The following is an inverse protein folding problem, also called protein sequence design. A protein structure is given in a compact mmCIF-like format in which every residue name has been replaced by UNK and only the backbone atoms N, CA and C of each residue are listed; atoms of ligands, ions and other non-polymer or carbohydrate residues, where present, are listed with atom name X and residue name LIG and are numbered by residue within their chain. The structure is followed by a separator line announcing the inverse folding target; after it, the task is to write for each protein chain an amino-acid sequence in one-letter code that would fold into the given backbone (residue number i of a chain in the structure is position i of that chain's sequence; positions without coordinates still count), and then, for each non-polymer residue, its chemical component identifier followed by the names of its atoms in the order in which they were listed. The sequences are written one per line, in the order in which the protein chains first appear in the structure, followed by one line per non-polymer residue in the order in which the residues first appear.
data_IF_090919169412
#
_entry.id   IF_090919169412
#
_cell.length_a   1.000
_cell.length_b   1.000
_cell.length_c   1.000
_cell.angle_alpha   90.00
_cell.angle_beta   90.00
_cell.angle_gamma   90.00
#
_symmetry.space_group_name_H-M   'P 1'
#
loop_
_entity.id
_entity.type
_entity.pdbx_description
1 polymer ?
#
# COMPACT_ATOMS: atom_id res chain seq x y z
N UNK A 1 10.86 29.04 4.54
CA UNK A 1 12.06 28.46 5.47
C UNK A 1 11.40 27.38 6.40
N UNK A 2 10.31 28.25 7.27
CA UNK A 2 10.10 27.81 8.41
C UNK A 2 9.40 26.58 8.58
N UNK A 3 8.50 26.01 7.57
CA UNK A 3 7.94 25.03 7.38
C UNK A 3 9.10 23.90 7.27
N UNK A 4 10.08 23.92 6.73
CA UNK A 4 11.23 22.92 6.47
C UNK A 4 11.65 22.43 7.75
N UNK A 5 11.62 22.99 9.30
CA UNK A 5 12.26 23.13 10.32
C UNK A 5 11.31 21.99 11.06
N UNK A 6 9.81 22.79 11.13
CA UNK A 6 8.92 21.61 11.63
C UNK A 6 8.72 20.50 10.89
N UNK A 7 9.25 20.00 9.96
CA UNK A 7 8.86 18.76 9.05
C UNK A 7 10.19 18.11 9.74
N UNK A 8 11.60 18.40 10.06
CA UNK A 8 12.53 17.83 9.98
C UNK A 8 12.68 17.21 12.13
N UNK A 9 11.64 18.17 12.71
CA UNK A 9 11.34 18.34 14.22
C UNK A 9 10.56 16.70 14.17
N UNK A 10 9.84 16.06 13.31
CA UNK A 10 8.82 14.90 13.95
C UNK A 10 10.20 13.75 12.93
N UNK A 11 10.71 12.97 14.19
CA UNK A 11 11.80 12.00 13.82
C UNK A 11 11.29 10.71 13.38
N UNK A 12 10.10 10.20 13.42
CA UNK A 12 9.32 9.30 12.83
C UNK A 12 9.25 9.00 11.36
N UNK A 13 9.25 9.84 10.65
CA UNK A 13 8.90 10.04 8.94
C UNK A 13 10.65 10.53 8.89
N UNK A 14 10.34 12.31 8.95
CA UNK A 14 11.77 12.94 8.64
C UNK A 14 13.07 12.14 8.54
N UNK A 15 13.56 11.77 9.76
CA UNK A 15 15.06 11.02 10.24
C UNK A 15 14.92 9.77 9.17
N UNK A 16 13.98 8.72 9.59
CA UNK A 16 14.07 7.72 8.16
C UNK A 16 13.91 7.73 6.34
N UNK A 17 13.62 8.89 6.35
CA UNK A 17 13.33 9.10 4.83
C UNK A 17 14.74 9.52 4.89
N UNK A 18 15.91 10.77 5.85
CA UNK A 18 16.63 11.54 5.68
C UNK A 18 17.97 10.18 5.41
N UNK A 19 17.84 9.80 6.56
CA UNK A 19 18.48 8.40 6.85
C UNK A 19 18.92 7.60 4.91
N UNK A 20 17.91 6.88 5.12
CA UNK A 20 17.57 6.15 4.04
C UNK A 20 18.10 6.88 2.44
N UNK A 21 17.81 8.17 2.39
CA UNK A 21 17.81 8.77 0.87
C UNK A 21 19.92 8.83 1.16
N UNK A 22 20.24 9.60 2.12
CA UNK A 22 21.31 9.77 2.19
C UNK A 22 22.60 8.01 2.09
N UNK A 23 22.05 6.98 2.62
CA UNK A 23 22.39 5.66 3.02
C UNK A 23 22.48 5.68 1.01
N UNK A 24 21.28 5.54 0.29
CA UNK A 24 20.55 5.17 -1.06
C UNK A 24 22.25 6.13 -2.20
N UNK A 25 22.56 6.96 -1.52
CA UNK A 25 22.78 7.94 -2.38
C UNK A 25 24.38 7.43 -2.02
N UNK A 26 25.04 7.22 -1.23
CA UNK A 26 26.24 7.14 -0.92
C UNK A 26 26.27 5.43 -1.06
N UNK A 27 25.55 4.40 -1.21
CA UNK A 27 25.89 3.63 -1.36
C UNK A 27 25.93 3.37 -3.36
N UNK A 28 25.21 3.93 -3.87
CA UNK A 28 25.49 4.42 -5.59
C UNK A 28 26.76 4.94 -5.90
N UNK A 29 27.00 5.79 -4.80
CA UNK A 29 28.76 6.93 -5.00
C UNK A 29 29.58 5.80 -5.23
N UNK A 30 29.66 5.02 -3.79
CA UNK A 30 30.42 3.94 -3.75
C UNK A 30 30.72 2.70 -4.66
N UNK A 31 29.64 1.97 -4.77
CA UNK A 31 29.54 0.31 -5.18
C UNK A 31 28.71 0.48 -6.45
N UNK A 32 28.46 1.37 -7.09
CA UNK A 32 27.73 1.10 -8.56
C UNK A 32 26.14 1.43 -8.41
N UNK A 33 25.29 1.88 -9.42
CA UNK A 33 24.07 1.63 -9.46
C UNK A 33 23.57 0.15 -9.69
N UNK A 34 24.59 -1.04 -10.41
CA UNK A 34 24.17 -2.49 -10.43
C UNK A 34 24.15 -3.10 -9.08
N UNK A 35 25.39 -2.87 -8.55
CA UNK A 35 25.06 -3.29 -7.06
C UNK A 35 24.53 -2.97 -6.24
N UNK A 36 23.66 -1.90 -6.44
CA UNK A 36 22.29 -1.78 -5.82
C UNK A 36 21.07 -2.01 -6.01
N UNK A 37 21.19 -2.37 -7.35
CA UNK A 37 19.67 -3.21 -8.05
C UNK A 37 19.51 -4.48 -7.46
N UNK A 38 21.57 -4.80 -7.46
CA UNK A 38 20.68 -6.57 -7.54
C UNK A 38 21.39 -7.34 -6.03
N UNK A 39 21.88 -6.40 -5.47
CA UNK A 39 21.86 -7.12 -3.96
C UNK A 39 21.34 -6.28 -2.78
N UNK A 40 21.56 -5.03 -2.72
CA UNK A 40 20.75 -4.53 -1.82
C UNK A 40 19.13 -4.19 -1.66
N UNK A 41 18.75 -4.06 -3.02
CA UNK A 41 16.89 -4.33 -3.27
C UNK A 41 16.41 -5.42 -2.73
N UNK A 42 16.78 -6.33 -3.25
CA UNK A 42 16.28 -7.87 -2.97
C UNK A 42 16.19 -7.99 -1.56
N UNK A 43 17.49 -7.84 -0.92
CA UNK A 43 17.30 -7.66 0.78
C UNK A 43 16.52 -7.10 1.38
N UNK A 44 16.40 -6.06 0.79
CA UNK A 44 15.44 -4.71 1.57
C UNK A 44 14.00 -5.37 1.28
N UNK A 45 13.31 -5.58 0.10
CA UNK A 45 12.01 -6.13 -0.12
C UNK A 45 11.95 -7.72 1.19
N UNK A 46 13.34 -8.53 1.19
CA UNK A 46 12.68 -9.27 2.41
C UNK A 46 12.60 -8.88 4.07
N UNK A 47 13.47 -7.78 4.27
CA UNK A 47 13.40 -7.97 5.17
C UNK A 47 12.41 -7.09 5.22
N UNK A 48 11.74 -5.85 4.69
CA UNK A 48 10.75 -5.66 5.07
C UNK A 48 9.43 -5.81 4.86
N UNK A 49 9.36 -7.63 3.92
CA UNK A 49 8.35 -8.25 3.94
C UNK A 49 8.37 -9.09 5.46
N UNK A 50 8.95 -9.10 6.14
CA UNK A 50 10.12 -10.25 7.67
C UNK A 50 9.07 -8.50 8.41
N UNK A 51 9.58 -7.73 8.57
CA UNK A 51 9.31 -6.49 9.49
C UNK A 51 8.05 -6.28 9.33
N UNK A 52 7.26 -5.98 7.79
CA UNK A 52 5.54 -5.95 8.44
C UNK A 52 4.97 -7.08 9.23
N UNK A 53 5.34 -8.57 8.73
CA UNK A 53 5.08 -9.38 9.23
C UNK A 53 4.83 -9.52 10.90
N UNK A 54 6.20 -9.42 11.15
CA UNK A 54 6.63 -9.56 12.57
C UNK A 54 5.69 -8.40 13.18
N UNK A 55 5.65 -7.23 12.75
CA UNK A 55 4.60 -5.82 13.26
C UNK A 55 3.07 -6.26 13.29
N UNK A 56 2.53 -7.41 12.18
CA UNK A 56 1.63 -7.87 11.76
C UNK A 56 0.97 -8.52 13.32
N UNK A 57 1.82 -10.19 13.25
CA UNK A 57 2.11 -11.02 14.85
C UNK A 57 2.23 -10.21 16.07
N UNK A 58 3.20 -9.19 16.49
CA UNK A 58 2.98 -8.42 17.42
C UNK A 58 1.75 -7.37 17.75
N UNK A 59 1.22 -7.41 16.72
CA UNK A 59 -0.17 -6.15 17.04
C UNK A 59 -1.41 -7.23 17.36
N UNK A 60 -1.48 -7.87 16.60
CA UNK A 60 -2.36 -9.21 17.19
C UNK A 60 -2.05 -10.10 18.22
N UNK A 61 -0.89 -10.16 18.53
CA UNK A 61 -0.43 -10.93 20.06
C UNK A 61 -0.79 -9.77 21.24
N UNK A 62 -0.92 -8.70 21.08
CA UNK A 62 -1.17 -7.40 21.89
C UNK A 62 -2.54 -7.01 21.76
N UNK A 63 -3.65 -7.16 20.89
CA UNK A 63 -5.12 -7.04 21.17
C UNK A 63 -5.94 -8.25 20.69
N UNK A 64 -5.10 -9.16 20.89
CA UNK A 64 -6.19 -10.55 20.75
C UNK A 64 -7.17 -10.63 21.72
N UNK A 65 -7.14 -9.82 22.89
CA UNK A 65 -8.08 -9.68 23.54
C UNK A 65 -9.22 -9.49 23.39
N UNK A 66 -8.98 -7.93 22.56
CA UNK A 66 -10.26 -7.07 22.03
C UNK A 66 -10.81 -7.63 21.15
N UNK A 67 -10.07 -8.52 20.20
CA UNK A 67 -10.96 -9.21 19.00
C UNK A 67 -11.87 -10.82 19.63
N UNK A 68 -10.96 -11.16 20.79
CA UNK A 68 -12.29 -12.34 21.17
C UNK A 68 -13.34 -11.90 22.07
N UNK A 69 -13.11 -10.48 22.39
CA UNK A 69 -14.26 -9.87 23.59
C UNK A 69 -15.49 -9.39 22.52
N UNK A 70 -15.64 -8.75 20.99
CA UNK A 70 -16.62 -8.41 20.17
C UNK A 70 -16.52 -9.31 19.08
N UNK A 71 -17.02 -10.64 18.82
CA UNK A 71 -16.85 -10.87 17.44
C UNK A 71 -17.97 -10.51 16.32
N UNK A 72 -19.04 -9.77 17.32
CA UNK A 72 -20.40 -9.57 16.80
C UNK A 72 -19.99 -8.02 15.64
N UNK A 73 -19.30 -7.10 16.55
CA UNK A 73 -18.80 -6.08 16.05
C UNK A 73 -17.81 -6.32 14.50
N UNK A 74 -17.10 -7.35 15.04
CA UNK A 74 -16.17 -7.44 13.68
C UNK A 74 -16.96 -8.04 12.35
N UNK A 75 -18.13 -8.80 12.72
CA UNK A 75 -19.18 -8.94 11.35
C UNK A 75 -19.80 -8.36 11.14
N UNK A 76 -20.57 -6.95 11.47
CA UNK A 76 -20.84 -5.93 10.91
C UNK A 76 -19.93 -5.13 10.57
N UNK A 77 -18.90 -5.28 10.61
CA UNK A 77 -17.48 -4.41 10.00
C UNK A 77 -17.22 -4.78 9.01
N UNK A 78 -16.81 -6.37 8.33
CA UNK A 78 -16.63 -7.00 7.53
C UNK A 78 -17.24 -6.32 6.22
N UNK A 79 -18.41 -6.32 6.32
CA UNK A 79 -19.63 -6.06 5.14
C UNK A 79 -18.99 -4.64 4.34
N UNK A 80 -19.04 -3.34 5.06
CA UNK A 80 -18.95 -2.22 5.23
C UNK A 80 -17.57 -1.67 4.66
N UNK A 81 -16.65 -2.47 5.06
CA UNK A 81 -15.36 -2.12 4.91
C UNK A 81 -14.50 -3.32 3.53
N UNK A 82 -15.43 -4.43 3.25
CA UNK A 82 -15.22 -4.88 2.52
C UNK A 82 -15.86 -4.27 0.98
N UNK A 83 -16.91 -3.97 1.25
CA UNK A 83 -17.77 -2.80 -0.10
C UNK A 83 -16.37 -1.85 -0.20
N UNK A 84 -15.93 -0.81 0.75
CA UNK A 84 -15.77 0.42 0.70
C UNK A 84 -13.95 -0.21 0.15
N UNK A 85 -13.65 -1.26 0.02
CA UNK A 85 -12.10 -1.41 -0.44
C UNK A 85 -12.45 -2.11 -1.84
N UNK A 86 -13.84 -3.17 -2.30
CA UNK A 86 -14.07 -2.94 -3.66
C UNK A 86 -14.12 -2.11 -4.47
N UNK A 87 -14.97 -1.26 -3.90
CA UNK A 87 -15.31 0.10 -4.35
C UNK A 87 -14.32 1.29 -5.06
N UNK A 88 -13.28 1.50 -3.78
CA UNK A 88 -11.96 1.98 -4.60
C UNK A 88 -11.64 1.69 -5.38
N UNK A 89 -11.31 0.03 -5.21
CA UNK A 89 -10.35 -0.81 -6.30
C UNK A 89 -10.88 -0.43 -7.67
N UNK A 90 -11.96 -1.11 -7.82
CA UNK A 90 -13.02 -0.58 -9.05
C UNK A 90 -12.73 0.69 -9.58
N UNK A 91 -12.87 1.78 -8.91
CA UNK A 91 -13.37 3.44 -9.33
C UNK A 91 -11.96 3.37 -9.51
N UNK A 92 -10.78 3.17 -9.12
CA UNK A 92 -9.36 3.41 -9.15
C UNK A 92 -8.91 2.76 -10.46
N UNK A 93 -9.44 1.87 -10.32
CA UNK A 93 -8.94 0.63 -12.15
C UNK A 93 -9.57 1.62 -13.18
N UNK A 94 -10.83 1.47 -12.98
CA UNK A 94 -11.60 2.16 -13.91
C UNK A 94 -11.48 3.55 -14.66
N UNK A 95 -11.35 4.61 -13.59
CA UNK A 95 -11.43 5.62 -13.66
C UNK A 95 -9.59 5.87 -14.14
N UNK A 96 -8.60 5.11 -13.89
CA UNK A 96 -7.26 4.95 -14.43
C UNK A 96 -7.31 4.19 -16.33
N UNK A 97 -8.06 3.05 -16.26
CA UNK A 97 -8.52 2.56 -17.70
C UNK A 97 -9.51 3.37 -18.35
N UNK A 98 -10.50 4.16 -18.43
CA UNK A 98 -11.58 4.77 -19.04
C UNK A 98 -10.47 6.35 -19.45
N UNK A 99 -10.56 6.31 -17.86
CA UNK A 99 -10.21 8.00 -17.74
C UNK A 99 -8.71 8.83 -18.06
N UNK A 100 -7.71 7.61 -18.10
CA UNK A 100 -6.11 8.00 -18.56
C UNK A 100 -5.66 7.20 -19.65
N UNK A 101 -6.74 6.38 -19.97
CA UNK A 101 -5.98 5.13 -21.31
C UNK A 101 -5.25 4.34 -21.41
N UNK A 102 -4.88 3.76 -19.87
CA UNK A 102 -3.66 2.96 -19.00
C UNK A 102 -3.90 1.92 -19.44
N UNK A 103 -3.40 1.10 -19.81
CA UNK A 103 -3.37 -0.59 -20.41
C UNK A 103 -3.81 -1.22 -18.45
N UNK A 104 -4.43 -2.49 -18.53
CA UNK A 104 -4.94 -2.84 -17.80
C UNK A 104 -3.83 -3.52 -16.27
N UNK A 105 -2.78 -3.73 -16.92
CA UNK A 105 -1.89 -3.93 -15.75
C UNK A 105 -1.40 -3.05 -14.65
N UNK A 106 -1.61 -1.66 -15.77
CA UNK A 106 -1.65 -0.27 -15.17
C UNK A 106 -2.33 0.48 -14.02
N UNK A 107 -3.66 0.12 -14.85
CA UNK A 107 -4.67 0.28 -14.03
C UNK A 107 -5.12 0.07 -12.63
N UNK A 108 -4.39 -1.26 -13.21
CA UNK A 108 -5.06 -2.21 -12.10
C UNK A 108 -3.72 -1.83 -10.53
N UNK A 109 -2.47 -1.37 -10.74
CA UNK A 109 -1.71 -1.17 -10.15
C UNK A 109 -2.55 0.27 -9.21
N UNK A 110 -2.63 1.25 -10.22
CA UNK A 110 -3.46 2.24 -9.59
C UNK A 110 -5.10 1.98 -8.66
N UNK A 111 -5.17 1.29 -9.40
CA UNK A 111 -6.23 0.48 -8.47
C UNK A 111 -5.68 0.32 -7.15
N UNK A 112 -4.94 -0.61 -6.99
CA UNK A 112 -4.71 -0.90 -5.75
C UNK A 112 -3.84 0.37 -4.55
N UNK A 113 -2.89 0.97 -5.41
CA UNK A 113 -2.82 2.42 -5.08
C UNK A 113 -3.64 3.05 -4.17
N UNK A 114 -4.67 3.22 -4.84
CA UNK A 114 -6.18 3.95 -4.21
C UNK A 114 -6.40 3.50 -3.29
N UNK A 115 -6.49 1.72 -3.10
CA UNK A 115 -7.23 0.88 -2.11
C UNK A 115 -6.13 1.09 -1.21
N UNK A 116 -4.42 1.03 -0.92
CA UNK A 116 -3.53 0.73 -0.15
C UNK A 116 -3.59 1.98 1.36
N UNK A 117 -3.54 1.19 1.87
CA UNK A 117 -3.65 2.57 3.42
C UNK A 117 -2.49 2.17 4.19
N UNK A 118 -2.16 2.94 5.41
CA UNK A 118 -0.90 2.70 5.93
C UNK A 118 -1.83 2.58 7.69
N UNK A 119 -1.93 1.57 7.99
CA UNK A 119 -2.33 1.44 9.49
C UNK A 119 -1.86 1.42 10.33
N UNK A 120 -0.46 1.53 10.42
CA UNK A 120 0.49 1.98 12.05
C UNK A 120 0.39 3.25 11.65
N UNK A 121 0.28 4.44 10.69
CA UNK A 121 -0.12 5.72 10.97
C UNK A 121 -1.51 5.81 11.26
N UNK A 122 -2.38 5.33 10.74
CA UNK A 122 -3.80 5.30 11.73
C UNK A 122 -3.75 5.34 12.89
N UNK A 123 -3.51 3.64 13.63
CA UNK A 123 -3.31 3.14 14.60
C UNK A 123 -2.77 4.87 15.64
N UNK A 124 -1.19 4.93 15.08
CA UNK A 124 -0.76 5.78 15.64
C UNK A 124 -1.70 7.15 16.08
N UNK A 125 -1.95 7.97 15.25
CA UNK A 125 -2.94 9.29 15.52
C UNK A 125 -4.23 8.35 16.29
N UNK A 126 -5.06 7.38 16.09
CA UNK A 126 -6.31 7.05 17.34
C UNK A 126 -5.65 7.09 18.37
N UNK A 127 -4.67 6.57 18.88
CA UNK A 127 -3.89 6.47 19.90
C UNK A 127 -3.88 7.48 20.71
N UNK A 128 -3.17 8.44 19.67
CA UNK A 128 -2.66 10.56 20.19
C UNK A 128 -3.81 11.02 20.21
N UNK A 129 -4.68 11.57 19.29
CA UNK A 129 -6.01 12.18 19.02
C UNK A 129 -6.99 12.07 20.25
N UNK A 130 -7.13 10.40 20.25
CA UNK A 130 -8.54 10.04 20.60
C UNK A 130 -8.20 9.27 22.21
N UNK A 131 -7.12 10.11 22.92
CA UNK A 131 -6.90 9.15 24.18
C UNK A 131 -8.23 8.45 25.02
N UNK A 132 -9.21 9.49 25.38
CA UNK A 132 -10.44 9.53 25.88
C UNK A 132 -11.33 8.48 25.62
N UNK A 133 -10.74 7.83 24.29
CA UNK A 133 -11.93 7.00 23.64
C UNK A 133 -11.14 5.38 23.25
N UNK A 134 -11.10 4.98 24.53
CA UNK A 134 -9.92 3.75 23.67
C UNK A 134 -11.08 2.95 22.71
N UNK A 135 -12.10 2.88 22.71
CA UNK A 135 -12.61 1.99 21.63
C UNK A 135 -12.64 2.60 19.90
N UNK A 136 -12.07 3.70 20.10
CA UNK A 136 -11.44 4.41 18.64
C UNK A 136 -10.13 3.84 18.32
N UNK A 137 -9.45 3.51 19.38
CA UNK A 137 -8.00 2.87 19.16
C UNK A 137 -7.90 1.77 18.47
N UNK A 138 -8.94 0.37 19.62
CA UNK A 138 -9.28 -0.97 19.08
C UNK A 138 -9.65 -0.84 18.04
N UNK A 139 -10.72 -0.18 17.66
CA UNK A 139 -11.88 0.04 16.10
C UNK A 139 -10.18 -0.26 14.77
N UNK A 140 -9.54 0.56 15.09
CA UNK A 140 -8.57 1.19 13.98
C UNK A 140 -7.45 -0.36 14.10
N UNK A 141 -7.31 -1.27 14.64
CA UNK A 141 -6.72 -2.63 14.55
C UNK A 141 -7.44 -3.59 14.56
N UNK A 142 -8.50 -3.12 14.56
CA UNK A 142 -9.37 -5.14 14.05
C UNK A 142 -9.36 -4.40 12.43
N UNK A 143 -8.95 -3.09 11.76
CA UNK A 143 -8.97 -2.91 10.21
C UNK A 143 -7.69 -3.86 9.76
N UNK A 144 -6.85 -4.24 10.35
CA UNK A 144 -5.78 -4.57 9.14
C UNK A 144 -6.36 -6.33 9.23
N UNK A 145 -7.01 -6.74 10.12
CA UNK A 145 -7.38 -8.17 10.29
C UNK A 145 -8.31 -8.44 9.14
N UNK A 146 -9.37 -8.02 8.66
CA UNK A 146 -10.01 -7.39 7.94
C UNK A 146 -9.49 -7.06 5.61
N UNK A 147 -8.26 -5.88 6.24
CA UNK A 147 -8.05 -5.65 4.95
C UNK A 147 -7.19 -6.49 4.79
N UNK A 148 -6.47 -7.04 5.37
CA UNK A 148 -5.13 -8.21 4.69
C UNK A 148 -5.70 -9.41 3.96
N UNK A 149 -6.72 -10.07 4.14
CA UNK A 149 -7.58 -11.18 3.58
C UNK A 149 -8.63 -10.52 2.22
N UNK A 150 -8.92 -9.12 2.25
CA UNK A 150 -9.37 -8.72 1.06
C UNK A 150 -8.64 -8.03 0.01
N UNK A 151 -7.85 -7.55 0.71
CA UNK A 151 -6.72 -7.08 -0.09
C UNK A 151 -6.00 -7.99 -0.92
N UNK A 152 -5.97 -9.46 -0.48
CA UNK A 152 -5.05 -10.51 -1.09
C UNK A 152 -6.35 -11.22 -2.12
N UNK A 153 -7.77 -11.04 -1.80
CA UNK A 153 -8.57 -11.38 -2.55
C UNK A 153 -8.61 -10.70 -4.32
N UNK A 154 -8.72 -9.18 -3.78
CA UNK A 154 -8.63 -8.37 -4.90
C UNK A 154 -7.21 -8.41 -5.78
N UNK A 155 -6.04 -8.75 -4.95
CA UNK A 155 -4.73 -9.01 -5.42
C UNK A 155 -4.78 -10.51 -6.43
N UNK A 156 -6.00 -11.32 -6.51
CA UNK A 156 -5.88 -12.39 -7.15
C UNK A 156 -7.03 -12.30 -7.85
N UNK A 157 -7.86 -11.21 -7.90
CA UNK A 157 -8.74 -10.58 -9.12
C UNK A 157 -8.45 -9.89 -9.85
N UNK A 158 -7.15 -9.35 -9.18
CA UNK A 158 -6.58 -7.94 -10.19
C UNK A 158 -5.47 -8.80 -11.24
N UNK A 159 -5.14 -9.93 -10.89
CA UNK A 159 -4.19 -10.86 -11.73
C UNK A 159 -5.60 -11.56 -12.50
N UNK A 160 -6.21 -11.99 -12.39
CA UNK A 160 -7.38 -12.29 -13.11
C UNK A 160 -8.03 -11.62 -14.55
N UNK A 161 -8.14 -10.40 -13.76
CA UNK A 161 -8.34 -9.10 -14.66
C UNK A 161 -7.70 -8.64 -15.52
N UNK A 162 -6.37 -8.71 -15.73
CA UNK A 162 -5.56 -8.34 -16.73
C UNK A 162 -5.24 -9.70 -17.10
N UNK A 163 -5.56 -10.99 -17.15
CA UNK A 163 -5.19 -12.01 -17.95
C UNK A 163 -6.53 -12.50 -18.83
N UNK A 164 -7.96 -11.75 -18.53
CA UNK A 164 -9.41 -11.64 -18.83
C UNK A 164 -8.88 -10.48 -20.17
N UNK A 165 -8.69 -9.36 -19.93
CA UNK A 165 -8.55 -8.14 -20.54
C UNK A 165 -7.28 -7.20 -20.98
N UNK A 166 -6.36 -7.73 -21.32
CA UNK A 166 -5.00 -7.84 -21.84
C UNK A 166 -5.26 -6.37 -22.65
N UNK A 167 -6.11 -6.49 -23.58
CA UNK A 167 -6.25 -5.33 -24.80
C UNK A 167 -7.14 -3.86 -23.97
N UNK A 168 -7.72 -3.51 -23.18
CA UNK A 168 -8.37 -2.45 -22.26
C UNK A 168 -7.66 -1.55 -22.08
N UNK A 169 -8.26 -0.68 -23.02
CA UNK A 169 -7.21 0.78 -22.68
C UNK A 169 -5.96 0.81 -23.08
N UNK A 170 -5.77 0.28 -24.26
CA UNK A 170 -4.16 0.39 -24.94
C UNK A 170 -4.74 1.66 -25.49
N UNK A 171 -4.32 3.09 -25.72
CA UNK A 171 -4.76 3.77 -26.38
C UNK A 171 -4.23 3.26 -28.31
N UNK A 172 -5.09 3.57 -29.28
CA UNK A 172 -4.70 3.39 -31.03
C UNK A 172 -3.10 3.67 -31.57
N UNK A 173 -3.02 4.79 -30.18
CA UNK A 173 -1.56 5.43 -30.87
C UNK A 173 -0.20 4.82 -30.57
N UNK A 174 0.16 3.69 -29.91
CA UNK A 174 0.69 2.67 -29.35
C UNK A 174 1.38 1.34 -30.56
N UNK A 175 -0.13 1.32 -31.36
CA UNK A 175 0.11 0.35 -32.27
C UNK A 175 0.88 1.27 -33.18
N UNK A 176 0.75 2.77 -33.71
CA UNK A 176 1.47 3.50 -34.94
C UNK A 176 3.15 3.61 -34.57
N UNK A 177 3.15 3.23 -33.40
CA UNK A 177 5.15 3.46 -33.10
C UNK A 177 5.77 2.02 -33.73
N UNK A 178 5.09 1.39 -32.63
CA UNK A 178 5.89 -0.29 -32.94
C UNK A 178 5.66 -0.63 -34.96
N UNK A 179 4.87 0.18 -36.01
CA UNK A 179 4.79 0.47 -37.26
C UNK A 179 5.78 1.45 -37.70
N UNK A 180 6.22 2.31 -37.26
CA UNK A 180 6.88 3.20 -37.90
C UNK A 180 8.15 2.49 -37.53
N UNK A 181 8.88 1.70 -36.73
CA UNK A 181 10.12 1.55 -36.39
C UNK A 181 10.77 0.54 -37.22
N UNK A 182 9.81 -0.29 -38.18
CA UNK A 182 9.32 -1.40 -39.02
C UNK A 182 9.64 -0.96 -40.46
N UNK A 183 9.90 -0.40 -40.87
CA UNK A 183 9.55 0.57 -42.57
C UNK A 183 11.36 1.20 -42.48
#
# INVERSE_FOLDING_TARGET
MRIFTHLLTKPHLGLPLITAYLTQRAAVKTKGETWFKERLTPVLGKVQLGALLGTLVVMFALKGEAILNAPQLIGYMIFPLALFFLTLFFVGTLSACIGMGLSMEKSVTVGFHVTGRNFELSIALALTAFAASPLVAVSTVIGPLIEVPVMLTLAWMGRWLVQRYPLCCVPARADLMSQSNGA
#
